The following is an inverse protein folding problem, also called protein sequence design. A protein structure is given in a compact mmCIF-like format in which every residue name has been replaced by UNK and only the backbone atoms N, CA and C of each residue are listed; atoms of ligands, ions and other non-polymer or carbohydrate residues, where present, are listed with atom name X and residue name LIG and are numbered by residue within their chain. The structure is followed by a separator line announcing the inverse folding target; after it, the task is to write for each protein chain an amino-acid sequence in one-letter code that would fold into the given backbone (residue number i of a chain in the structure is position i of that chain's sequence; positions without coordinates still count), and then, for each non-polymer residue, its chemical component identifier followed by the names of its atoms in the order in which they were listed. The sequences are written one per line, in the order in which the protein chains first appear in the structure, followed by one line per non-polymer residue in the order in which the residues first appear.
data_IF_293627124631
#
_entry.id   IF_293627124631
#
_cell.length_a   1.000
_cell.length_b   1.000
_cell.length_c   1.000
_cell.angle_alpha   90.00
_cell.angle_beta   90.00
_cell.angle_gamma   90.00
#
_symmetry.space_group_name_H-M   'P 1'
#
loop_
_entity.id
_entity.type
_entity.pdbx_description
1 polymer ?
#
# COMPACT_ATOMS: atom_id res chain seq x y z
N UNK A 1 1.34 -31.19 42.15
CA UNK A 1 1.19 -32.98 40.91
C UNK A 1 0.13 -33.52 41.68
N UNK A 2 -0.64 -33.95 43.05
CA UNK A 2 -0.95 -34.80 43.22
C UNK A 2 -1.75 -34.09 44.61
N UNK A 3 -2.71 -32.81 44.06
CA UNK A 3 -3.23 -31.97 44.97
C UNK A 3 -4.24 -33.13 46.05
N UNK A 4 -4.68 -34.27 45.78
CA UNK A 4 -5.75 -35.30 46.62
C UNK A 4 -5.29 -36.44 47.55
N UNK A 5 -3.68 -36.75 47.20
CA UNK A 5 -2.93 -37.18 47.94
C UNK A 5 -2.19 -37.03 49.50
N UNK A 6 -1.96 -37.69 50.20
CA UNK A 6 -1.15 -37.79 51.59
C UNK A 6 0.17 -37.10 51.50
N UNK A 7 0.75 -36.63 52.42
CA UNK A 7 2.27 -36.41 52.32
C UNK A 7 3.05 -37.50 51.67
N UNK A 8 2.83 -38.62 52.41
CA UNK A 8 3.53 -39.99 52.20
C UNK A 8 3.13 -40.59 50.96
N UNK A 9 2.31 -40.74 50.59
CA UNK A 9 1.50 -40.92 49.27
C UNK A 9 2.21 -40.65 48.13
N UNK A 10 2.26 -39.03 48.14
CA UNK A 10 2.69 -38.07 47.39
C UNK A 10 4.32 -37.92 47.46
N UNK A 11 5.03 -38.41 48.13
CA UNK A 11 6.24 -38.65 48.17
C UNK A 11 6.61 -40.10 47.07
N UNK A 12 5.67 -40.94 47.59
CA UNK A 12 5.93 -42.34 47.26
C UNK A 12 5.71 -42.42 45.57
N UNK A 13 4.44 -41.58 45.11
CA UNK A 13 4.32 -41.30 43.80
C UNK A 13 5.73 -40.55 43.32
N UNK A 14 5.69 -39.02 43.50
CA UNK A 14 7.17 -38.66 42.95
C UNK A 14 8.61 -39.32 42.84
N UNK A 15 8.70 -40.10 44.13
CA UNK A 15 9.99 -40.80 44.28
C UNK A 15 9.83 -42.35 43.06
N UNK A 16 8.57 -42.49 42.64
CA UNK A 16 8.36 -43.59 41.28
C UNK A 16 8.64 -43.06 40.35
N UNK A 17 7.83 -41.51 39.76
CA UNK A 17 8.14 -40.56 38.74
C UNK A 17 9.18 -40.52 38.45
N UNK A 18 10.05 -40.25 39.34
CA UNK A 18 11.60 -39.76 39.18
C UNK A 18 12.14 -40.93 38.96
N UNK A 19 12.20 -42.06 39.55
CA UNK A 19 12.85 -43.88 38.99
C UNK A 19 12.23 -43.96 37.70
N UNK A 20 11.17 -43.25 37.41
CA UNK A 20 10.66 -43.90 35.54
C UNK A 20 10.93 -42.73 34.48
N UNK A 21 11.74 -41.39 35.16
CA UNK A 21 12.42 -40.79 34.42
C UNK A 21 13.51 -40.80 33.81
N UNK A 22 14.65 -41.65 35.05
CA UNK A 22 15.74 -41.73 35.15
C UNK A 22 15.97 -42.47 33.82
N UNK A 23 14.89 -43.97 34.24
CA UNK A 23 15.04 -45.38 33.39
C UNK A 23 14.61 -44.95 31.95
N UNK A 24 13.76 -43.98 32.16
CA UNK A 24 13.69 -43.61 30.47
C UNK A 24 14.45 -42.47 29.76
N UNK A 25 14.94 -41.78 30.55
CA UNK A 25 16.35 -41.03 29.82
C UNK A 25 17.51 -41.81 29.57
N UNK A 26 17.83 -43.03 30.66
CA UNK A 26 18.48 -43.90 30.09
C UNK A 26 18.78 -44.69 28.67
N UNK A 27 17.53 -45.38 28.27
CA UNK A 27 17.47 -45.99 27.84
C UNK A 27 17.86 -45.03 25.88
N UNK A 28 17.50 -43.55 26.33
CA UNK A 28 17.46 -42.80 25.13
C UNK A 28 19.09 -42.35 25.54
N UNK A 29 20.22 -42.55 25.92
CA UNK A 29 21.65 -42.64 26.27
C UNK A 29 22.01 -41.65 27.06
N UNK A 30 21.24 -41.09 27.78
CA UNK A 30 21.16 -39.79 28.89
C UNK A 30 21.56 -40.06 30.02
N UNK A 31 22.38 -39.60 30.37
CA UNK A 31 23.08 -40.19 32.03
C UNK A 31 22.70 -39.96 32.65
N UNK A 32 22.54 -41.35 33.94
CA UNK A 32 21.30 -40.91 34.98
C UNK A 32 21.55 -39.94 36.20
N UNK A 33 22.64 -39.71 35.87
CA UNK A 33 22.97 -38.37 37.29
C UNK A 33 22.63 -37.13 36.49
N UNK A 34 21.46 -37.09 35.17
CA UNK A 34 21.16 -35.84 34.81
C UNK A 34 20.38 -35.10 35.84
N UNK A 35 19.13 -35.97 36.55
CA UNK A 35 18.29 -35.69 37.54
C UNK A 35 18.93 -36.27 38.62
N UNK A 36 19.21 -34.99 39.58
CA UNK A 36 19.92 -35.47 41.07
C UNK A 36 19.09 -34.74 41.65
N UNK A 37 19.24 -35.16 43.11
CA UNK A 37 18.31 -34.79 44.55
C UNK A 37 18.99 -34.35 44.81
N UNK A 38 18.44 -33.29 45.45
CA UNK A 38 18.89 -31.92 46.26
C UNK A 38 18.12 -31.76 47.74
N UNK A 39 18.60 -30.68 48.40
CA UNK A 39 17.81 -30.87 49.99
C UNK A 39 16.31 -30.48 49.39
N UNK A 40 15.38 -30.61 49.46
CA UNK A 40 13.82 -30.44 49.36
C UNK A 40 13.65 -30.47 47.86
N UNK A 41 14.16 -31.28 47.16
CA UNK A 41 13.51 -32.28 46.03
C UNK A 41 14.73 -32.76 44.75
N UNK A 42 14.08 -32.26 43.42
CA UNK A 42 15.36 -33.31 42.88
C UNK A 42 15.27 -31.85 41.74
N UNK A 43 16.23 -31.40 41.21
CA UNK A 43 16.90 -30.85 40.04
C UNK A 43 17.57 -31.79 38.81
N UNK A 44 17.76 -30.43 37.79
CA UNK A 44 18.49 -31.25 36.82
C UNK A 44 19.88 -30.80 36.96
N UNK A 45 21.15 -31.27 36.87
CA UNK A 45 22.08 -31.33 37.32
C UNK A 45 22.92 -30.37 36.27
N UNK A 46 23.68 -29.08 37.47
CA UNK A 46 24.37 -27.77 36.05
C UNK A 46 25.51 -28.42 35.54
N UNK A 47 25.97 -29.55 35.40
CA UNK A 47 27.13 -30.21 34.59
C UNK A 47 26.67 -30.09 33.33
N UNK A 48 25.25 -30.20 33.07
CA UNK A 48 25.03 -30.44 31.94
C UNK A 48 24.31 -29.72 31.55
N UNK A 49 24.96 -28.91 30.28
CA UNK A 49 23.91 -27.86 29.19
C UNK A 49 22.63 -28.75 28.44
N UNK A 50 21.77 -28.26 28.98
CA UNK A 50 20.21 -28.61 28.62
C UNK A 50 19.79 -27.54 27.40
N UNK A 51 19.61 -28.11 26.15
CA UNK A 51 18.83 -26.76 25.20
C UNK A 51 17.82 -27.59 25.39
N UNK A 52 16.79 -26.37 25.01
CA UNK A 52 15.45 -26.54 24.79
C UNK A 52 14.75 -25.76 24.04
N UNK A 53 14.03 -25.93 23.20
CA UNK A 53 13.76 -24.93 21.95
C UNK A 53 12.75 -23.73 22.10
N UNK A 54 11.62 -23.86 23.57
CA UNK A 54 11.14 -23.07 24.00
C UNK A 54 12.27 -21.63 24.59
N UNK A 55 13.41 -22.58 25.71
CA UNK A 55 14.55 -21.74 26.50
C UNK A 55 15.10 -20.57 25.47
N UNK A 56 15.74 -21.31 24.11
CA UNK A 56 16.18 -21.00 23.39
C UNK A 56 15.39 -19.88 22.36
N UNK A 57 14.63 -20.14 21.97
CA UNK A 57 13.34 -18.99 21.50
C UNK A 57 13.25 -17.63 22.51
N UNK A 58 12.78 -17.90 23.42
CA UNK A 58 12.53 -17.08 24.31
C UNK A 58 13.72 -16.10 24.68
N UNK A 59 14.91 -16.56 24.38
CA UNK A 59 16.20 -16.03 24.99
C UNK A 59 16.76 -15.18 23.94
N UNK A 60 16.44 -15.50 22.49
CA UNK A 60 16.64 -15.00 21.16
C UNK A 60 15.59 -13.71 21.01
N UNK A 61 14.23 -14.13 21.36
CA UNK A 61 13.70 -13.26 21.46
C UNK A 61 13.63 -12.23 22.07
N UNK A 62 13.90 -12.55 23.60
CA UNK A 62 14.39 -11.18 24.60
C UNK A 62 15.37 -10.34 24.02
N UNK A 63 16.35 -10.92 22.79
CA UNK A 63 17.42 -10.18 22.40
C UNK A 63 17.17 -9.33 21.92
N UNK A 64 16.16 -10.04 20.46
CA UNK A 64 15.79 -8.88 19.78
C UNK A 64 14.92 -7.39 20.41
N UNK A 65 14.36 -7.80 21.21
CA UNK A 65 13.50 -6.80 21.67
C UNK A 65 14.24 -6.45 22.53
N UNK A 66 15.44 -5.98 23.45
CA UNK A 66 16.38 -5.32 23.73
C UNK A 66 17.47 -4.59 22.65
N UNK A 67 16.89 -4.71 21.57
CA UNK A 67 17.79 -3.88 19.85
C UNK A 67 18.65 -4.70 19.13
N UNK A 68 19.00 -6.27 19.73
CA UNK A 68 19.86 -6.78 19.22
C UNK A 68 19.30 -6.89 17.47
N UNK A 69 19.79 -6.23 16.65
CA UNK A 69 19.58 -7.07 15.18
C UNK A 69 19.70 -8.33 14.51
N UNK A 70 18.86 -8.84 14.31
CA UNK A 70 18.97 -10.39 13.20
C UNK A 70 18.75 -10.15 12.38
N UNK A 71 19.00 -10.96 11.44
CA UNK A 71 19.10 -11.10 9.94
C UNK A 71 17.63 -11.81 9.46
N UNK A 72 17.06 -11.43 8.38
CA UNK A 72 15.49 -12.06 8.24
C UNK A 72 15.77 -13.42 8.36
N UNK A 73 16.95 -14.38 7.88
CA UNK A 73 16.79 -15.75 7.71
C UNK A 73 16.41 -16.42 9.62
N UNK A 74 17.74 -15.54 10.44
CA UNK A 74 17.16 -15.24 11.81
C UNK A 74 16.45 -15.59 12.46
N UNK A 75 15.34 -14.40 11.72
CA UNK A 75 13.98 -14.41 12.48
C UNK A 75 13.07 -15.22 12.31
N UNK A 76 12.94 -15.71 11.17
CA UNK A 76 12.72 -17.21 9.79
C UNK A 76 12.55 -18.34 10.47
N UNK A 77 14.20 -18.56 11.06
CA UNK A 77 14.32 -19.40 11.84
C UNK A 77 13.75 -19.98 12.81
N UNK A 78 13.93 -18.35 13.87
CA UNK A 78 12.99 -18.73 15.12
C UNK A 78 11.40 -18.79 14.79
N UNK A 79 11.05 -18.08 14.02
CA UNK A 79 9.54 -18.03 13.80
C UNK A 79 9.25 -19.71 13.57
N UNK A 80 10.15 -20.46 13.02
CA UNK A 80 9.69 -21.91 12.94
C UNK A 80 10.07 -23.18 14.33
N UNK A 81 10.63 -22.34 15.11
CA UNK A 81 10.66 -23.27 16.26
C UNK A 81 9.13 -22.94 17.07
N UNK A 82 8.76 -21.85 17.04
CA UNK A 82 7.34 -21.80 17.94
C UNK A 82 6.42 -22.67 17.04
N UNK A 83 5.91 -23.57 17.48
CA UNK A 83 5.42 -25.19 16.66
C UNK A 83 3.94 -24.93 17.52
N UNK A 84 2.93 -23.88 18.69
CA UNK A 84 1.97 -24.16 19.07
C UNK A 84 2.34 -23.76 20.59
N UNK A 85 0.86 -23.89 21.65
CA UNK A 85 1.05 -23.42 22.92
C UNK A 85 2.23 -25.00 23.51
N UNK A 86 2.56 -23.93 24.39
CA UNK A 86 4.10 -24.67 25.28
C UNK A 86 2.72 -25.59 26.15
N UNK A 87 3.35 -26.67 26.25
CA UNK A 87 2.77 -28.24 26.70
C UNK A 87 1.13 -28.06 26.55
N UNK A 88 0.56 -27.92 25.08
CA UNK A 88 -0.29 -27.97 24.66
C UNK A 88 -1.22 -29.15 25.09
N UNK A 89 -1.09 -30.01 25.73
CA UNK A 89 -1.91 -31.51 26.23
C UNK A 89 -1.81 -31.13 28.11
N UNK A 90 -1.17 -30.40 28.32
CA UNK A 90 -1.09 -29.55 29.91
C UNK A 90 -2.26 -29.18 30.38
N UNK A 91 -3.41 -28.29 29.48
CA UNK A 91 -4.07 -27.46 29.84
C UNK A 91 -4.45 -26.62 30.99
N UNK A 92 -4.55 -27.60 32.14
CA UNK A 92 -5.44 -27.41 33.34
C UNK A 92 -4.17 -26.87 34.42
N UNK A 93 -2.89 -27.26 34.33
CA UNK A 93 -2.09 -27.27 34.82
C UNK A 93 -1.39 -25.55 35.39
N UNK A 94 -1.88 -25.20 36.03
CA UNK A 94 -1.18 -23.20 36.17
C UNK A 94 0.30 -23.06 35.89
N UNK A 95 1.39 -23.81 36.26
CA UNK A 95 2.09 -23.29 35.84
C UNK A 95 2.83 -23.66 34.47
N UNK A 96 1.96 -24.22 33.18
CA UNK A 96 2.50 -23.95 32.25
C UNK A 96 1.69 -22.38 31.59
N UNK A 97 0.41 -21.67 32.26
CA UNK A 97 0.30 -20.46 31.96
C UNK A 97 0.86 -19.57 31.35
N UNK A 98 1.89 -19.52 32.66
CA UNK A 98 2.78 -17.97 32.25
C UNK A 98 3.53 -18.10 31.14
N UNK A 99 4.30 -19.25 31.09
CA UNK A 99 4.92 -19.81 29.94
C UNK A 99 4.27 -19.41 28.70
N UNK A 100 3.16 -20.00 28.63
CA UNK A 100 2.27 -20.12 27.36
C UNK A 100 2.05 -18.42 26.89
N UNK A 101 1.56 -17.83 28.25
CA UNK A 101 1.48 -16.58 27.69
C UNK A 101 2.43 -15.74 26.95
N UNK A 102 3.60 -15.83 27.79
CA UNK A 102 4.93 -15.28 27.76
C UNK A 102 5.42 -15.61 26.05
N UNK A 103 5.56 -16.78 25.97
CA UNK A 103 6.09 -17.48 24.35
C UNK A 103 5.06 -17.17 23.20
N UNK A 104 3.77 -17.02 23.31
CA UNK A 104 3.02 -16.97 22.80
C UNK A 104 3.10 -14.91 22.33
N UNK A 105 3.13 -14.46 23.71
CA UNK A 105 3.69 -13.07 23.32
C UNK A 105 4.58 -12.47 22.65
N UNK A 106 5.60 -13.60 22.95
CA UNK A 106 7.21 -13.71 22.42
C UNK A 106 7.26 -13.47 20.84
N UNK A 107 6.61 -15.03 20.53
CA UNK A 107 5.74 -14.47 18.99
C UNK A 107 5.28 -14.08 17.79
N UNK A 108 4.18 -13.44 18.48
CA UNK A 108 3.37 -12.23 18.11
C UNK A 108 4.33 -11.04 17.62
N UNK A 109 5.10 -10.34 18.86
CA UNK A 109 6.19 -9.48 18.58
C UNK A 109 7.42 -10.40 17.32
N UNK A 110 7.78 -11.14 17.45
CA UNK A 110 8.84 -11.76 16.18
C UNK A 110 7.80 -11.64 15.07
N UNK A 111 6.36 -12.07 14.67
CA UNK A 111 6.03 -11.67 13.86
C UNK A 111 5.80 -10.31 13.32
N UNK A 112 5.76 -9.20 14.42
CA UNK A 112 5.38 -7.87 14.18
C UNK A 112 7.06 -7.30 13.26
N UNK A 113 8.49 -7.68 13.91
CA UNK A 113 9.41 -7.26 13.54
C UNK A 113 9.81 -8.17 12.30
N UNK A 114 10.05 -9.25 12.42
CA UNK A 114 9.97 -10.01 10.59
C UNK A 114 8.81 -9.68 10.10
N UNK A 115 8.01 -9.11 9.91
CA UNK A 115 7.14 -8.36 8.79
C UNK A 115 7.24 -6.75 8.53
N UNK A 116 7.58 -6.63 9.51
CA UNK A 116 8.25 -4.89 9.00
C UNK A 116 9.25 -4.72 8.37
N UNK A 117 10.49 -5.77 8.40
CA UNK A 117 11.84 -6.33 8.03
C UNK A 117 11.59 -6.23 7.08
N UNK A 118 10.31 -7.71 6.49
CA UNK A 118 10.45 -7.36 4.96
C UNK A 118 9.29 -6.85 4.22
N UNK A 119 8.41 -5.84 4.69
CA UNK A 119 7.60 -4.87 4.51
C UNK A 119 9.13 -3.68 4.03
N UNK A 120 10.12 -3.26 4.61
CA UNK A 120 10.94 -2.24 4.20
C UNK A 120 11.50 -3.05 3.00
N UNK A 121 12.07 -4.41 2.86
CA UNK A 121 12.61 -4.73 1.70
C UNK A 121 11.90 -5.15 0.59
N UNK A 122 10.51 -4.61 0.84
CA UNK A 122 9.74 -4.93 -0.10
C UNK A 122 9.09 -6.17 -0.39
N UNK A 123 9.43 -6.99 0.13
CA UNK A 123 8.93 -8.28 0.15
C UNK A 123 7.58 -8.46 0.48
N UNK A 124 6.18 -8.17 0.39
CA UNK A 124 5.11 -7.49 0.64
C UNK A 124 4.70 -9.02 0.59
N UNK A 125 4.99 -10.26 -0.33
CA UNK A 125 4.16 -11.11 -0.21
C UNK A 125 4.21 -12.27 0.98
N UNK A 126 5.55 -12.21 1.31
CA UNK A 126 6.08 -13.02 2.73
C UNK A 126 5.36 -12.33 4.05
N UNK A 127 4.95 -10.43 3.63
CA UNK A 127 4.72 -9.93 4.62
C UNK A 127 2.93 -10.28 4.82
N UNK A 128 2.04 -10.54 4.13
CA UNK A 128 1.43 -11.01 3.85
C UNK A 128 1.14 -12.08 4.42
N UNK A 129 1.33 -12.86 4.08
CA UNK A 129 1.69 -15.12 4.70
C UNK A 129 2.01 -14.62 6.48
N UNK A 130 2.77 -14.17 6.87
CA UNK A 130 3.46 -13.85 7.58
C UNK A 130 2.13 -13.13 9.02
N UNK A 131 1.72 -12.47 8.32
CA UNK A 131 0.47 -11.58 9.02
C UNK A 131 -0.74 -12.33 9.08
N UNK A 132 -0.97 -12.74 8.08
CA UNK A 132 -2.14 -13.77 8.11
C UNK A 132 -1.97 -14.72 9.15
N UNK A 133 -0.85 -15.63 9.16
CA UNK A 133 -0.81 -15.95 10.34
C UNK A 133 -0.68 -14.99 12.14
N UNK A 134 -0.20 -14.28 11.93
CA UNK A 134 -0.43 -13.36 13.26
C UNK A 134 -2.22 -13.28 13.68
N UNK A 135 -2.80 -12.74 12.09
CA UNK A 135 -4.11 -12.17 12.63
C UNK A 135 -4.82 -13.64 12.73
N UNK A 136 -4.48 -14.49 12.52
CA UNK A 136 -5.51 -16.08 13.03
C UNK A 136 -4.62 -16.07 14.49
N UNK A 137 -4.29 -15.87 14.80
CA UNK A 137 -3.14 -16.47 15.85
C UNK A 137 -4.10 -15.06 17.09
N UNK A 138 -3.63 -13.76 16.67
CA UNK A 138 -4.24 -12.86 17.61
C UNK A 138 -5.10 -12.06 16.39
N UNK A 139 -6.25 -11.95 16.45
CA UNK A 139 -7.26 -10.98 15.76
C UNK A 139 -7.65 -10.32 16.22
N UNK A 140 -7.18 -10.09 17.20
CA UNK A 140 -7.62 -8.27 17.70
C UNK A 140 -6.00 -7.33 17.72
N UNK A 141 -5.34 -7.46 17.35
CA UNK A 141 -3.73 -6.95 17.24
C UNK A 141 -3.81 -6.20 15.77
N UNK A 142 -4.38 -4.72 16.25
CA UNK A 142 -4.49 -3.97 14.86
C UNK A 142 -3.50 -3.64 13.97
N UNK A 143 -1.95 -3.44 14.71
CA UNK A 143 -0.73 -3.34 13.67
C UNK A 143 -0.81 -4.33 12.85
N UNK A 144 -1.05 -5.87 12.95
CA UNK A 144 -1.11 -6.55 12.00
C UNK A 144 -2.32 -6.17 10.83
N UNK A 145 -3.18 -6.08 11.10
CA UNK A 145 -4.65 -5.63 9.64
C UNK A 145 -3.52 -4.30 9.06
N UNK A 146 -3.20 -3.41 10.00
CA UNK A 146 -2.67 -2.18 9.26
C UNK A 146 -1.34 -2.04 7.85
N UNK A 147 -0.43 -2.82 8.64
CA UNK A 147 0.52 -3.83 8.00
C UNK A 147 -0.05 -4.27 6.72
N UNK A 148 -0.62 -5.75 7.22
CA UNK A 148 -1.03 -6.42 6.19
C UNK A 148 -1.93 -5.88 4.88
N UNK A 149 -2.75 -4.62 5.09
CA UNK A 149 -3.42 -3.68 4.86
C UNK A 149 -2.38 -2.68 3.93
N UNK A 150 -1.48 -2.16 4.32
CA UNK A 150 -0.43 -1.64 3.83
C UNK A 150 0.08 -2.21 2.67
N UNK A 151 0.68 -3.60 2.87
CA UNK A 151 1.33 -4.82 1.93
C UNK A 151 0.56 -4.51 0.62
N UNK A 152 -0.64 -5.86 0.86
CA UNK A 152 -2.07 -5.32 -0.01
C UNK A 152 -1.99 -4.65 -1.10
N UNK A 153 -2.30 -3.25 -0.34
CA UNK A 153 -2.23 -2.04 -1.02
C UNK A 153 -0.64 -1.74 -1.86
N UNK A 154 0.28 -2.21 -1.68
CA UNK A 154 1.31 -2.15 -2.39
C UNK A 154 1.26 -3.16 -3.90
N UNK A 155 0.74 -4.25 -3.11
CA UNK A 155 0.18 -5.17 -4.79
C UNK A 155 -0.93 -5.00 -5.43
N UNK A 156 -1.60 -3.76 -5.37
CA UNK A 156 -2.86 -3.38 -6.21
C UNK A 156 -3.84 -4.08 -5.63
N UNK A 157 -3.97 -5.13 -4.62
CA UNK A 157 -5.00 -5.98 -3.88
C UNK A 157 -6.18 -4.97 -2.95
N UNK A 158 -6.75 -3.98 -3.65
CA UNK A 158 -7.06 -2.95 -2.74
C UNK A 158 -8.60 -3.52 -2.31
N UNK A 159 -9.56 -4.29 -2.89
CA UNK A 159 -10.36 -4.75 -2.69
C UNK A 159 -10.29 -5.76 -1.18
N UNK A 160 -9.25 -6.32 -1.40
CA UNK A 160 -8.71 -7.52 -0.47
C UNK A 160 -8.13 -6.31 1.13
N UNK A 161 -7.90 -5.47 0.90
CA UNK A 161 -7.43 -4.28 1.77
C UNK A 161 -8.83 -3.86 2.47
N UNK A 162 -9.50 -3.22 1.59
CA UNK A 162 -11.11 -3.08 2.15
C UNK A 162 -11.48 -4.14 3.04
N UNK A 163 -11.54 -5.43 2.49
CA UNK A 163 -11.69 -6.94 3.38
C UNK A 163 -11.47 -6.82 4.65
N UNK A 164 -9.75 -6.94 4.46
CA UNK A 164 -9.59 -6.66 5.94
C UNK A 164 -9.65 -5.54 6.47
N UNK A 165 -9.61 -4.63 6.63
CA UNK A 165 -10.20 -3.35 7.35
C UNK A 165 -11.65 -3.47 8.26
N UNK A 166 -12.40 -3.97 6.93
CA UNK A 166 -14.08 -4.33 7.54
C UNK A 166 -13.88 -5.50 8.39
N UNK A 167 -12.81 -6.67 8.13
CA UNK A 167 -12.97 -7.83 9.09
C UNK A 167 -12.42 -7.31 10.25
N UNK A 168 -11.31 -6.66 10.64
CA UNK A 168 -10.87 -5.95 11.56
C UNK A 168 -12.12 -5.21 12.55
N UNK A 169 -12.47 -3.95 11.90
CA UNK A 169 -13.63 -3.19 12.83
C UNK A 169 -14.82 -4.45 12.76
N UNK A 170 -15.14 -4.84 12.21
CA UNK A 170 -16.14 -6.29 13.03
C UNK A 170 -15.32 -7.09 14.41
N UNK A 171 -14.68 -7.11 14.52
CA UNK A 171 -14.11 -7.77 15.46
C UNK A 171 -14.01 -7.02 16.99
N UNK A 172 -13.02 -5.99 16.29
CA UNK A 172 -13.23 -5.27 17.28
C UNK A 172 -14.34 -4.65 18.35
N UNK A 173 -15.34 -4.18 17.05
CA UNK A 173 -16.89 -3.65 17.81
C UNK A 173 -17.30 -4.67 18.26
N UNK A 174 -17.41 -5.81 17.66
CA UNK A 174 -18.55 -6.91 18.75
C UNK A 174 -17.78 -7.97 19.85
N UNK A 175 -16.57 -7.57 19.72
CA UNK A 175 -15.95 -8.54 20.50
C UNK A 175 -15.62 -7.76 21.76
N UNK A 176 -15.22 -6.94 21.28
CA UNK A 176 -14.48 -5.66 22.46
C UNK A 176 -15.17 -4.73 22.56
N UNK A 177 -16.19 -4.09 21.84
CA UNK A 177 -16.66 -2.64 22.28
C UNK A 177 -16.01 -1.45 21.35
N UNK A 178 -15.15 -1.83 20.50
CA UNK A 178 -13.87 -0.81 20.47
C UNK A 178 -14.02 -0.15 18.86
N UNK A 179 -13.78 0.68 18.41
CA UNK A 179 -13.56 1.36 17.16
C UNK A 179 -12.39 0.86 16.54
N UNK A 180 -11.59 1.00 15.26
CA UNK A 180 -10.53 0.94 15.17
C UNK A 180 -9.45 2.18 15.29
N UNK A 181 -8.14 2.15 16.12
CA UNK A 181 -7.21 3.34 15.84
C UNK A 181 -7.58 4.10 14.94
N UNK A 182 -6.64 5.44 15.16
CA UNK A 182 -7.03 6.42 13.82
C UNK A 182 -5.94 6.25 13.07
N UNK A 183 -5.13 5.45 12.74
CA UNK A 183 -3.99 5.36 12.06
C UNK A 183 -4.48 4.09 11.00
N UNK A 184 -5.03 3.30 11.16
CA UNK A 184 -5.85 2.56 10.37
C UNK A 184 -6.62 2.80 9.60
N UNK A 185 -7.72 3.88 10.19
CA UNK A 185 -9.10 4.58 9.55
C UNK A 185 -8.21 5.29 8.75
N UNK A 186 -7.06 6.01 8.87
CA UNK A 186 -6.90 6.88 7.90
C UNK A 186 -6.13 6.67 6.80
N UNK A 187 -5.32 5.22 7.00
CA UNK A 187 -4.93 4.24 5.64
C UNK A 187 -6.79 3.97 4.91
N UNK A 188 -7.52 3.41 5.60
CA UNK A 188 -8.51 2.90 4.93
C UNK A 188 -9.54 3.98 3.88
N UNK A 189 -10.06 4.85 4.75
CA UNK A 189 -9.94 6.08 4.17
C UNK A 189 -9.30 6.32 2.98
N UNK A 190 -7.86 6.83 3.02
CA UNK A 190 -7.43 7.03 1.64
C UNK A 190 -7.49 6.61 0.41
N UNK A 191 -7.64 4.68 1.35
CA UNK A 191 -7.88 3.66 0.18
C UNK A 191 -9.10 3.89 -0.73
N UNK A 192 -10.15 4.42 -0.04
CA UNK A 192 -11.64 4.55 -0.55
C UNK A 192 -11.53 5.66 -1.16
N UNK A 193 -11.15 6.74 -0.98
CA UNK A 193 -11.24 7.88 -1.53
C UNK A 193 -10.34 7.89 -3.10
N UNK A 194 -9.00 6.95 -3.19
CA UNK A 194 -8.60 6.93 -4.15
C UNK A 194 -9.52 6.19 -5.37
N UNK A 195 -10.76 4.81 -4.84
CA UNK A 195 -10.89 4.42 -5.28
C UNK A 195 -12.37 4.79 -5.75
N UNK A 196 -12.76 5.53 -5.23
CA UNK A 196 -13.83 6.94 -5.58
C UNK A 196 -13.30 7.47 -6.64
N UNK A 197 -12.08 8.08 -6.39
CA UNK A 197 -11.51 8.89 -7.37
C UNK A 197 -11.32 8.23 -8.70
N UNK A 198 -11.10 6.51 -9.01
CA UNK A 198 -10.65 6.33 -10.24
C UNK A 198 -12.20 5.91 -10.63
N UNK A 199 -13.08 5.62 -9.62
CA UNK A 199 -14.19 5.30 -10.51
C UNK A 199 -15.17 6.39 -10.84
N UNK A 200 -15.00 7.41 -10.51
CA UNK A 200 -15.25 8.80 -10.79
C UNK A 200 -14.58 9.10 -12.33
N UNK A 201 -13.32 8.72 -12.61
CA UNK A 201 -12.84 8.93 -13.82
C UNK A 201 -13.14 7.79 -14.76
N UNK A 202 -13.61 7.13 -14.56
CA UNK A 202 -13.72 5.88 -15.28
C UNK A 202 -15.23 6.38 -15.82
N UNK A 203 -16.19 6.61 -14.91
CA UNK A 203 -17.25 7.00 -15.36
C UNK A 203 -17.83 8.12 -16.38
N UNK A 204 -16.49 9.35 -15.89
CA UNK A 204 -16.12 10.68 -16.74
C UNK A 204 -15.72 10.20 -18.52
N UNK A 205 -14.77 9.04 -17.90
CA UNK A 205 -13.92 8.92 -19.54
C UNK A 205 -14.71 7.95 -20.61
N UNK A 206 -15.92 6.90 -19.32
CA UNK A 206 -16.76 6.43 -20.75
C UNK A 206 -17.98 6.82 -20.78
N UNK A 207 -18.40 8.13 -20.18
CA UNK A 207 -19.74 8.90 -20.60
C UNK A 207 -19.44 8.95 -21.89
N UNK A 208 -20.19 9.43 -23.25
CA UNK A 208 -20.36 9.79 -24.08
C UNK A 208 -19.96 10.95 -24.03
N UNK A 209 -18.69 11.30 -24.59
CA UNK A 209 -18.04 13.10 -24.24
C UNK A 209 -18.93 13.39 -25.56
N UNK A 210 -20.08 14.21 -25.86
CA UNK A 210 -20.51 14.99 -26.73
C UNK A 210 -19.74 15.94 -27.26
N UNK A 211 -19.04 15.94 -27.54
CA UNK A 211 -18.09 16.80 -28.45
C UNK A 211 -18.52 17.93 -29.01
N UNK A 212 -18.65 18.83 -28.03
CA UNK A 212 -19.37 20.56 -28.61
C UNK A 212 -18.97 20.75 -29.72
N UNK A 213 -19.51 21.09 -30.91
CA UNK A 213 -19.02 21.55 -32.17
C UNK A 213 -17.90 22.81 -31.56
N UNK A 214 -16.93 22.97 -32.60
CA UNK A 214 -15.88 24.25 -32.53
C UNK A 214 -14.35 23.81 -31.64
N UNK A 215 -13.46 24.47 -31.85
CA UNK A 215 -12.65 24.00 -30.90
C UNK A 215 -12.07 24.13 -29.26
N UNK A 216 -11.42 22.93 -28.39
CA UNK A 216 -11.25 22.95 -27.51
C UNK A 216 -11.06 24.47 -26.77
N UNK A 217 -11.31 24.95 -26.31
CA UNK A 217 -10.96 26.33 -25.13
C UNK A 217 -10.43 26.10 -24.09
N UNK A 218 -8.91 26.25 -23.73
CA UNK A 218 -8.29 25.87 -22.80
C UNK A 218 -7.01 26.87 -22.07
N UNK A 219 -7.11 26.58 -20.97
CA UNK A 219 -5.61 27.31 -19.96
C UNK A 219 -4.44 27.16 -20.95
N UNK A 220 -3.05 28.10 -21.22
CA UNK A 220 -2.16 28.07 -21.84
C UNK A 220 -1.25 26.66 -21.37
N UNK A 221 -1.44 26.42 -19.93
CA UNK A 221 -0.45 25.25 -19.42
C UNK A 221 -1.13 24.08 -20.13
N UNK A 222 -2.34 23.68 -20.30
CA UNK A 222 -3.00 22.21 -20.59
C UNK A 222 -2.56 22.60 -22.46
N UNK A 223 -2.65 23.88 -22.85
CA UNK A 223 -2.57 24.03 -24.56
C UNK A 223 -1.01 23.49 -24.74
N UNK A 224 -0.07 23.59 -23.63
CA UNK A 224 1.43 23.52 -23.68
C UNK A 224 1.50 21.68 -24.06
N UNK A 225 0.65 21.29 -22.60
CA UNK A 225 0.77 19.82 -23.02
C UNK A 225 0.22 19.23 -23.75
N UNK A 226 -1.06 19.69 -24.38
CA UNK A 226 -1.43 18.89 -25.61
C UNK A 226 -0.35 19.32 -26.94
N UNK A 227 0.11 20.31 -26.58
CA UNK A 227 1.01 20.97 -27.75
C UNK A 227 2.72 19.80 -28.09
N UNK A 228 3.13 19.55 -26.72
CA UNK A 228 4.26 18.40 -26.49
C UNK A 228 3.65 16.89 -27.01
N UNK A 229 2.43 16.56 -26.18
CA UNK A 229 1.58 15.16 -27.06
C UNK A 229 1.49 15.33 -28.48
N UNK A 230 1.09 16.72 -29.04
CA UNK A 230 1.04 16.45 -30.72
C UNK A 230 2.43 16.41 -31.27
N UNK A 231 3.40 17.05 -30.92
CA UNK A 231 4.87 16.76 -31.07
C UNK A 231 5.25 15.68 -31.06
N UNK A 232 5.45 14.60 -29.83
CA UNK A 232 5.18 13.09 -29.79
C UNK A 232 4.60 12.15 -31.27
N UNK A 233 3.35 12.56 -31.23
CA UNK A 233 2.33 12.06 -32.39
C UNK A 233 3.09 12.17 -33.33
N UNK A 234 3.62 13.31 -34.19
CA UNK A 234 4.14 13.73 -35.24
C UNK A 234 5.28 12.62 -35.26
N UNK A 235 6.09 13.02 -34.69
CA UNK A 235 7.58 11.80 -34.38
C UNK A 235 6.94 10.68 -34.59
N UNK A 236 6.12 9.84 -33.97
CA UNK A 236 5.98 8.22 -34.60
C UNK A 236 4.77 8.27 -35.38
N UNK A 237 4.60 8.75 -35.84
CA UNK A 237 3.35 8.75 -36.81
C UNK A 237 3.32 9.16 -38.27
N UNK A 238 4.77 9.94 -38.36
CA UNK A 238 4.78 10.67 -39.47
C UNK A 238 3.63 11.65 -40.22
N UNK A 239 3.12 12.68 -39.34
CA UNK A 239 1.88 13.21 -39.11
C UNK A 239 2.60 14.79 -39.31
N UNK A 240 1.55 15.91 -39.84
CA UNK A 240 1.68 17.21 -39.10
C UNK A 240 0.50 17.57 -38.81
N UNK A 241 1.04 18.93 -37.88
CA UNK A 241 -0.29 19.55 -37.50
C UNK A 241 0.34 21.10 -37.78
N UNK A 242 -0.36 22.03 -37.41
CA UNK A 242 -0.54 23.59 -37.50
C UNK A 242 -0.62 24.07 -36.57
N UNK A 243 0.44 24.83 -36.17
CA UNK A 243 0.33 25.60 -34.80
C UNK A 243 0.33 26.83 -35.69
N UNK A 244 -0.67 27.69 -35.62
CA UNK A 244 -0.84 28.96 -35.68
C UNK A 244 -0.96 29.98 -34.52
N UNK A 245 -0.47 31.13 -34.50
CA UNK A 245 -0.33 32.14 -33.27
C UNK A 245 -1.43 33.32 -34.08
N UNK A 246 -2.04 34.01 -33.30
CA UNK A 246 -2.49 35.33 -33.37
C UNK A 246 -1.79 36.35 -32.62
N UNK A 247 -1.53 37.82 -32.82
CA UNK A 247 -0.84 38.29 -31.85
C UNK A 247 -1.44 39.87 -32.21
N UNK A 248 -2.48 40.44 -31.07
CA UNK A 248 -3.17 41.62 -30.94
C UNK A 248 -2.42 42.83 -30.11
N UNK A 249 -1.54 42.75 -29.87
CA UNK A 249 -0.59 43.67 -29.13
C UNK A 249 -0.75 44.89 -29.89
N UNK A 250 -0.58 45.47 -30.60
CA UNK A 250 -0.66 46.71 -31.03
C UNK A 250 -1.90 46.95 -31.62
N UNK A 251 -2.87 46.35 -31.32
CA UNK A 251 -4.62 46.67 -32.03
C UNK A 251 -5.50 47.19 -30.97
N UNK A 252 -5.49 48.52 -30.72
CA UNK A 252 -6.69 49.33 -30.42
C UNK A 252 -7.88 48.56 -30.44
N UNK A 253 -8.75 48.06 -29.93
CA UNK A 253 -9.77 46.91 -30.07
C UNK A 253 -10.83 47.12 -28.99
N UNK A 254 -12.19 47.04 -29.62
CA UNK A 254 -13.78 47.29 -28.07
C UNK A 254 -13.45 46.24 -27.05
N UNK A 255 -12.88 45.01 -28.38
CA UNK A 255 -13.59 43.84 -27.80
C UNK A 255 -12.22 43.00 -26.86
N UNK A 256 -12.63 42.17 -25.95
CA UNK A 256 -11.49 41.46 -25.27
C UNK A 256 -10.93 40.25 -26.01
N UNK A 257 -9.73 40.16 -25.91
CA UNK A 257 -8.88 38.86 -26.21
C UNK A 257 -9.48 37.61 -26.28
N UNK A 258 -10.47 37.48 -24.63
CA UNK A 258 -11.51 36.19 -24.38
C UNK A 258 -12.60 36.28 -25.40
N UNK A 259 -13.30 37.24 -25.68
CA UNK A 259 -14.09 37.38 -26.65
C UNK A 259 -13.76 36.60 -28.18
N UNK A 260 -12.80 37.06 -28.50
CA UNK A 260 -11.91 37.10 -29.78
C UNK A 260 -11.81 35.71 -29.97
N UNK A 261 -11.08 34.96 -29.15
CA UNK A 261 -11.27 33.93 -29.17
C UNK A 261 -12.14 32.75 -28.54
N UNK A 262 -13.09 33.28 -27.99
CA UNK A 262 -14.71 32.44 -28.35
C UNK A 262 -14.87 32.21 -29.45
N UNK A 263 -14.99 33.48 -30.21
CA UNK A 263 -15.83 33.21 -31.38
C UNK A 263 -14.93 32.72 -32.26
N UNK A 264 -13.48 33.12 -32.54
CA UNK A 264 -12.70 31.88 -33.58
C UNK A 264 -13.09 30.29 -32.72
N UNK A 265 -12.82 29.74 -31.54
CA UNK A 265 -13.13 28.19 -31.18
C UNK A 265 -14.62 27.77 -31.93
N UNK A 266 -15.69 28.99 -31.85
CA UNK A 266 -16.83 28.21 -32.48
C UNK A 266 -16.32 28.13 -33.98
N UNK A 267 -15.81 29.23 -34.79
CA UNK A 267 -15.16 28.69 -36.11
C UNK A 267 -14.54 27.22 -36.47
N UNK A 268 -13.51 26.30 -35.64
CA UNK A 268 -12.98 25.83 -35.38
C UNK A 268 -13.64 24.64 -35.37
N UNK A 269 -12.99 23.82 -36.11
CA UNK A 269 -13.34 21.92 -35.47
C UNK A 269 -13.62 21.33 -34.29
N UNK A 270 -14.15 20.61 -34.02
CA UNK A 270 -13.81 19.87 -32.52
C UNK A 270 -12.84 19.01 -32.34
N UNK A 271 -11.65 19.01 -33.13
CA UNK A 271 -10.57 18.35 -32.99
C UNK A 271 -9.50 19.42 -32.76
N UNK A 272 -9.51 20.62 -33.19
CA UNK A 272 -9.12 21.68 -32.55
C UNK A 272 -8.89 22.04 -31.39
N UNK A 273 -7.20 22.93 -31.08
CA UNK A 273 -6.91 23.48 -29.34
C UNK A 273 -7.04 24.92 -29.53
N UNK A 274 -7.47 25.66 -29.26
CA UNK A 274 -7.39 27.42 -28.70
C UNK A 274 -6.76 27.65 -27.34
N UNK A 275 -6.04 28.64 -27.21
CA UNK A 275 -5.35 29.09 -26.01
C UNK A 275 -4.85 30.73 -25.93
N UNK A 276 -5.25 31.31 -24.79
CA UNK A 276 -4.23 32.76 -24.97
C UNK A 276 -3.44 32.58 -24.33
N UNK A 277 -2.22 33.41 -24.56
CA UNK A 277 -1.31 33.80 -23.79
C UNK A 277 -0.91 34.81 -23.83
N UNK A 278 -0.47 35.94 -22.89
CA UNK A 278 -0.61 37.69 -23.39
C UNK A 278 -1.60 38.27 -24.07
N UNK A 279 -1.27 38.57 -25.03
CA UNK A 279 -1.45 39.10 -26.24
C UNK A 279 -2.33 38.46 -27.11
N UNK A 280 -1.88 37.25 -27.36
CA UNK A 280 -1.52 36.22 -27.97
C UNK A 280 -2.88 34.96 -28.18
N UNK A 281 -3.64 34.78 -29.34
CA UNK A 281 -3.77 33.44 -28.89
C UNK A 281 -3.31 32.09 -30.23
N UNK A 282 -3.39 31.43 -29.35
CA UNK A 282 -2.41 30.36 -30.01
C UNK A 282 -3.73 29.19 -30.70
N UNK A 283 -3.58 28.63 -31.44
CA UNK A 283 -4.25 27.40 -32.10
C UNK A 283 -3.46 26.37 -32.56
N UNK A 284 -3.74 24.62 -32.29
CA UNK A 284 -3.57 23.74 -32.91
C UNK A 284 -4.25 23.42 -33.73
N UNK A 285 -4.00 23.46 -35.12
CA UNK A 285 -4.83 22.56 -36.12
C UNK A 285 -4.71 21.50 -36.53
N UNK A 286 -5.54 20.40 -35.89
CA UNK A 286 -5.22 18.85 -36.54
C UNK A 286 -5.27 18.83 -38.20
N UNK A 287 -4.85 17.56 -38.90
CA UNK A 287 -5.22 17.21 -40.03
C UNK A 287 -5.40 18.03 -41.35
N UNK A 288 -4.08 18.96 -41.34
CA UNK A 288 -4.61 19.99 -41.99
C UNK A 288 -2.99 20.19 -43.29
N UNK A 289 -3.12 20.17 -44.45
CA UNK A 289 -2.11 20.43 -45.05
C UNK A 289 -1.64 21.84 -45.17
N UNK A 290 -0.42 22.36 -45.11
CA UNK A 290 -0.27 24.40 -45.82
C UNK A 290 -1.16 24.79 -46.66
N UNK A 291 -1.60 23.56 -47.58
CA UNK A 291 -2.35 24.13 -48.91
C UNK A 291 -4.12 24.15 -48.54
N UNK A 292 -4.31 24.03 -47.51
CA UNK A 292 -5.49 24.19 -46.68
C UNK A 292 -5.63 25.36 -45.84
N UNK A 293 -4.09 26.33 -45.70
CA UNK A 293 -4.36 27.71 -45.13
C UNK A 293 -5.56 28.55 -45.61
N UNK A 294 -5.96 28.62 -47.34
CA UNK A 294 -6.87 29.89 -47.33
C UNK A 294 -7.87 29.63 -46.75
N UNK A 295 -8.32 28.09 -46.15
CA UNK A 295 -9.87 28.25 -45.82
C UNK A 295 -9.59 29.15 -44.28
N UNK A 296 -8.61 28.41 -43.67
CA UNK A 296 -8.04 29.00 -42.04
C UNK A 296 -8.18 30.91 -42.21
N UNK A 297 -7.17 31.35 -43.56
CA UNK A 297 -7.22 32.90 -43.82
C UNK A 297 -8.85 33.65 -44.15
N UNK A 298 -9.91 32.96 -44.99
CA UNK A 298 -11.05 33.11 -45.04
C UNK A 298 -12.14 33.10 -43.55
N UNK A 299 -11.52 32.18 -42.56
CA UNK A 299 -12.39 32.49 -41.68
C UNK A 299 -11.53 33.55 -40.16
N UNK A 300 -10.43 33.60 -40.97
CA UNK A 300 -9.92 34.58 -39.81
C UNK A 300 -10.42 36.03 -40.40
N UNK A 301 -10.53 36.03 -41.80
CA UNK A 301 -11.09 37.34 -42.53
C UNK A 301 -12.46 37.77 -42.28
N UNK A 302 -13.54 36.25 -42.20
CA UNK A 302 -14.74 36.88 -41.27
C UNK A 302 -14.74 36.85 -39.95
N UNK A 303 -13.87 36.96 -39.24
CA UNK A 303 -13.53 37.28 -37.67
C UNK A 303 -13.27 38.77 -37.76
N UNK A 304 -12.30 39.65 -38.97
CA UNK A 304 -11.69 40.77 -38.74
C UNK A 304 -13.09 41.29 -39.45
N UNK A 305 -13.73 41.13 -40.33
CA UNK A 305 -15.10 41.86 -40.36
C UNK A 305 -16.51 41.81 -39.84
N UNK A 306 -16.78 41.01 -38.84
CA UNK A 306 -17.33 41.29 -37.55
C UNK A 306 -17.07 42.12 -36.56
N UNK A 307 -15.83 42.05 -36.25
CA UNK A 307 -15.15 43.09 -35.77
C UNK A 307 -14.78 44.32 -35.56
N UNK A 308 -14.87 44.62 -36.77
CA UNK A 308 -15.25 46.00 -37.68
C UNK A 308 -13.34 46.58 -37.07
N UNK A 309 -12.38 45.32 -37.40
CA UNK A 309 -11.26 45.58 -37.07
C UNK A 309 -10.62 46.20 -38.60
N UNK A 310 -9.67 47.92 -38.35
CA UNK A 310 -9.44 48.60 -38.93
C UNK A 310 -7.85 48.08 -39.10
N UNK A 311 -7.16 47.52 -38.58
CA UNK A 311 -5.87 46.93 -38.44
C UNK A 311 -6.07 45.24 -38.01
N UNK A 312 -5.74 44.36 -39.14
CA UNK A 312 -5.84 43.05 -38.82
C UNK A 312 -4.54 43.00 -37.82
N UNK A 313 -4.80 41.44 -36.94
CA UNK A 313 -3.84 41.22 -36.00
C UNK A 313 -2.48 40.65 -37.07
N UNK A 314 -1.23 40.31 -36.50
CA UNK A 314 -0.41 39.67 -37.21
C UNK A 314 -0.68 38.22 -37.08
N UNK A 315 -0.25 37.55 -38.07
CA UNK A 315 -0.50 36.23 -38.29
C UNK A 315 1.16 34.87 -38.50
N UNK A 316 1.33 34.35 -37.62
CA UNK A 316 2.18 33.51 -37.88
C UNK A 316 1.58 31.69 -37.90
N UNK A 317 2.05 31.38 -39.14
CA UNK A 317 1.93 30.13 -39.02
C UNK A 317 2.64 28.71 -39.43
N UNK A 318 2.77 27.84 -38.79
CA UNK A 318 4.16 27.29 -39.06
C UNK A 318 3.29 25.57 -38.82
N UNK A 319 3.89 25.07 -40.17
CA UNK A 319 3.80 23.43 -40.32
C UNK A 319 4.79 22.83 -39.07
N UNK A 320 4.57 21.51 -38.40
CA UNK A 320 5.32 21.22 -37.58
C UNK A 320 4.81 19.65 -38.19
N UNK A 321 6.48 19.29 -38.43
CA UNK A 321 6.59 17.78 -39.08
C UNK A 321 7.40 17.19 -38.47
#
# INVERSE_FOLDING_TARGET
FWPESDLEDGKNKLYNTIYLLRRSLNRDGVPKNIVQSVSGGYSINDNYDIWTDWNYFEDEVNKLLKGKEFSIEKLKSLYQLYRGDFYSNLKYEDWTEIYRENLRENYLNLIEILTDKLYKNQNYRDTINYLHKGIEFDPYRENFYLLYIKALVKLGRIAEAINSYKKCERILKEELDLLPGQELNNVYHRIKLSRELAERVEEHLVRDITVKPGAMYCDFNIFEKIYELELRHVKRLKGSFILLSLDFEDLDCEFSIEEAAEYIAEQLRAGDVISICNSKIFIILHEMNFNSSGIILDRFNSFCEKFDLDKKPSIDIKEIK
#
